data_IF_666485741640
#
_entry.id   IF_666485741640
#
_cell.length_a   1.000
_cell.length_b   1.000
_cell.length_c   1.000
_cell.angle_alpha   90.00
_cell.angle_beta   90.00
_cell.angle_gamma   90.00
#
_symmetry.space_group_name_H-M   'P 1'
#
loop_
_entity.id
_entity.type
_entity.pdbx_description
1 polymer ?
#
# COMPACT_ATOMS: atom_id res chain seq x y z
N UNK A 1 -68.36 -17.28 -34.17
CA UNK A 1 -69.06 -18.03 -33.54
C UNK A 1 -68.86 -17.71 -32.11
N UNK A 2 -69.80 -16.64 -31.59
CA UNK A 2 -71.04 -16.45 -30.33
C UNK A 2 -70.05 -17.79 -29.28
N UNK A 3 -70.42 -17.50 -27.61
CA UNK A 3 -70.74 -16.47 -27.22
C UNK A 3 -69.99 -16.38 -25.98
N UNK A 4 -70.08 -14.70 -25.24
CA UNK A 4 -69.90 -14.30 -24.42
C UNK A 4 -70.55 -15.11 -23.21
N UNK A 5 -70.07 -15.84 -21.77
CA UNK A 5 -70.70 -15.93 -20.61
C UNK A 5 -69.87 -15.09 -19.24
N UNK A 6 -69.87 -14.28 -18.67
CA UNK A 6 -69.83 -13.90 -17.28
C UNK A 6 -70.00 -14.94 -16.53
N UNK A 7 -69.98 -15.49 -14.96
CA UNK A 7 -69.78 -15.66 -14.06
C UNK A 7 -69.25 -15.61 -12.84
N UNK A 8 -69.73 -14.50 -11.72
CA UNK A 8 -69.17 -14.12 -10.50
C UNK A 8 -69.64 -15.16 -9.47
N UNK A 9 -68.62 -15.05 -8.35
CA UNK A 9 -68.93 -15.53 -7.35
C UNK A 9 -68.40 -17.34 -7.07
N UNK A 10 -67.70 -17.14 -5.75
CA UNK A 10 -67.78 -16.61 -4.54
C UNK A 10 -66.87 -17.33 -3.33
N UNK A 11 -66.01 -16.95 -2.61
CA UNK A 11 -65.91 -17.66 -1.44
C UNK A 11 -64.93 -18.46 -1.76
N UNK A 12 -63.76 -18.67 -0.73
CA UNK A 12 -63.09 -19.25 0.45
C UNK A 12 -61.86 -19.67 0.34
N UNK A 13 -61.22 -19.20 1.74
CA UNK A 13 -60.07 -19.74 2.25
C UNK A 13 -59.12 -20.89 1.72
N UNK A 14 -57.86 -21.08 1.66
CA UNK A 14 -56.74 -21.75 1.94
C UNK A 14 -55.72 -21.53 1.62
N UNK A 15 -54.67 -20.43 2.59
CA UNK A 15 -53.61 -20.98 2.85
C UNK A 15 -52.77 -22.25 2.41
N UNK A 16 -52.14 -22.68 1.38
CA UNK A 16 -50.31 -23.13 1.82
C UNK A 16 -49.25 -22.54 1.05
N UNK A 17 -48.83 -22.44 1.88
CA UNK A 17 -47.06 -21.61 1.69
C UNK A 17 -46.53 -22.89 0.83
N UNK A 18 -46.14 -22.76 -0.83
CA UNK A 18 -45.26 -23.24 -1.27
C UNK A 18 -43.99 -22.76 -0.81
N UNK A 19 -43.06 -23.77 -0.43
CA UNK A 19 -41.71 -22.80 -0.22
C UNK A 19 -41.10 -22.94 -1.76
N UNK A 20 -40.61 -21.82 -2.36
CA UNK A 20 -39.42 -22.34 -3.43
C UNK A 20 -38.18 -21.80 -2.44
N UNK A 21 -37.42 -22.94 -2.23
CA UNK A 21 -35.86 -22.85 -2.04
C UNK A 21 -35.49 -21.88 -3.50
N UNK A 22 -35.48 -20.83 -3.15
CA UNK A 22 -33.98 -19.88 -4.19
C UNK A 22 -32.68 -20.66 -3.76
N UNK A 23 -32.77 -21.18 -4.53
CA UNK A 23 -30.75 -21.22 -4.70
C UNK A 23 -30.83 -20.32 -5.32
N UNK A 24 -30.10 -19.03 -4.34
CA UNK A 24 -29.11 -17.81 -4.80
C UNK A 24 -27.84 -18.66 -5.41
N UNK A 25 -27.65 -18.26 -6.45
CA UNK A 25 -26.26 -18.75 -6.92
C UNK A 25 -25.26 -17.05 -7.00
N UNK A 26 -25.42 -17.16 -5.55
CA UNK A 26 -24.34 -15.78 -4.95
C UNK A 26 -23.11 -16.51 -5.80
N UNK A 27 -22.40 -16.76 -7.12
CA UNK A 27 -21.06 -16.76 -7.31
C UNK A 27 -20.30 -14.98 -6.64
N UNK A 28 -20.28 -15.11 -5.61
CA UNK A 28 -19.98 -14.03 -4.76
C UNK A 28 -18.03 -14.12 -5.72
N UNK A 29 -17.88 -13.18 -6.46
CA UNK A 29 -16.61 -12.63 -6.57
C UNK A 29 -15.62 -12.47 -5.03
N UNK A 30 -14.39 -12.96 -5.18
CA UNK A 30 -13.58 -12.89 -3.72
C UNK A 30 -13.21 -11.55 -3.60
N UNK A 31 -13.81 -10.93 -3.06
CA UNK A 31 -13.39 -9.72 -2.34
C UNK A 31 -12.62 -10.28 -1.44
N UNK A 32 -11.51 -10.30 -1.66
CA UNK A 32 -10.49 -10.40 -0.66
C UNK A 32 -10.48 -9.53 0.28
N UNK A 33 -10.95 -9.79 1.71
CA UNK A 33 -11.32 -8.44 2.93
C UNK A 33 -10.15 -8.09 3.54
N UNK A 34 -10.16 -6.93 2.74
CA UNK A 34 -8.30 -5.66 3.41
C UNK A 34 -8.40 -6.05 4.90
N UNK A 35 -7.02 -5.85 5.67
CA UNK A 35 -7.58 -5.61 6.87
C UNK A 35 -7.41 -4.65 7.51
N UNK A 36 -7.06 -4.35 8.38
CA UNK A 36 -7.18 -3.01 9.24
C UNK A 36 -6.01 -1.77 8.83
N UNK A 37 -4.68 -2.59 8.48
CA UNK A 37 -3.67 -1.51 8.09
C UNK A 37 -4.19 -1.87 6.12
N UNK A 38 -4.28 -2.82 5.66
CA UNK A 38 -4.17 -2.77 4.15
C UNK A 38 -5.72 -1.39 3.92
N UNK A 39 -6.64 -1.59 4.69
CA UNK A 39 -7.48 -0.18 4.61
C UNK A 39 -7.13 0.79 4.70
N UNK A 40 -6.16 1.07 5.74
CA UNK A 40 -5.76 2.48 6.02
C UNK A 40 -4.77 2.93 5.10
N UNK A 41 -3.96 2.33 4.98
CA UNK A 41 -2.56 2.41 3.57
C UNK A 41 -3.17 2.72 2.15
N UNK A 42 -4.25 1.92 1.87
CA UNK A 42 -4.97 1.96 0.36
C UNK A 42 -6.08 3.74 0.60
N UNK A 43 -6.09 4.44 2.10
CA UNK A 43 -7.55 5.12 1.79
C UNK A 43 -6.83 6.63 1.26
N UNK A 44 -5.20 6.66 1.39
CA UNK A 44 -4.67 7.59 1.05
C UNK A 44 -3.32 7.98 -0.15
N UNK A 45 -3.50 9.29 -0.79
CA UNK A 45 -1.98 9.41 -1.25
C UNK A 45 -0.68 9.79 0.30
N UNK A 46 0.57 9.54 0.16
CA UNK A 46 1.37 9.33 1.05
C UNK A 46 2.65 10.11 0.45
N UNK A 47 2.74 11.34 0.77
CA UNK A 47 4.00 12.10 0.33
C UNK A 47 5.09 12.22 1.78
N UNK A 48 6.42 12.03 1.19
CA UNK A 48 7.75 12.33 2.45
C UNK A 48 7.39 13.81 2.75
N UNK A 49 7.33 13.82 4.01
CA UNK A 49 7.71 14.62 4.90
C UNK A 49 9.25 14.33 6.04
N UNK A 50 9.45 14.08 6.24
CA UNK A 50 10.81 13.54 7.03
C UNK A 50 11.84 12.55 6.19
N UNK A 51 13.02 12.33 6.41
CA UNK A 51 13.65 11.04 6.40
C UNK A 51 15.16 11.41 7.48
N UNK A 52 15.06 10.73 8.09
CA UNK A 52 16.41 10.33 9.52
C UNK A 52 16.95 9.03 9.01
N UNK A 53 18.40 9.26 9.00
CA UNK A 53 19.40 8.10 9.02
C UNK A 53 20.22 8.35 10.34
N UNK A 54 20.55 7.12 10.45
CA UNK A 54 21.32 6.89 11.31
C UNK A 54 22.45 5.72 10.79
N UNK A 55 23.90 5.61 10.62
CA UNK A 55 25.16 5.33 10.38
C UNK A 55 25.87 4.88 11.32
N UNK A 56 26.22 3.57 11.62
CA UNK A 56 26.94 3.06 12.52
C UNK A 56 28.06 2.30 11.85
N UNK A 57 29.68 2.74 12.07
CA UNK A 57 30.60 1.42 11.96
C UNK A 57 31.11 0.69 12.14
N UNK A 58 31.38 -0.21 12.29
CA UNK A 58 32.11 -1.57 13.30
C UNK A 58 33.52 -1.78 12.62
N UNK A 59 34.45 -1.97 13.42
CA UNK A 59 35.65 -2.77 12.92
C UNK A 59 35.81 -3.11 14.30
N UNK A 60 37.29 -4.43 13.66
CA UNK A 60 37.71 -5.35 14.77
C UNK A 60 38.68 -4.00 15.41
N UNK A 61 38.89 -4.38 16.87
CA UNK A 61 39.63 -3.29 17.98
C UNK A 61 39.61 -2.06 17.59
N UNK A 62 38.36 -1.42 16.83
CA UNK A 62 38.04 -0.38 17.21
C UNK A 62 36.57 0.05 17.78
N UNK A 63 36.41 1.24 18.83
CA UNK A 63 35.03 1.27 19.13
C UNK A 63 34.02 1.94 18.30
N UNK A 64 32.60 1.11 18.06
CA UNK A 64 31.53 1.58 16.92
C UNK A 64 31.83 3.37 16.71
N UNK A 65 31.08 3.67 15.68
CA UNK A 65 31.33 5.41 15.36
C UNK A 65 29.65 5.55 14.85
N UNK A 66 29.38 6.60 15.27
CA UNK A 66 28.01 6.68 15.14
C UNK A 66 27.43 8.00 14.44
N UNK A 67 27.06 8.13 13.08
CA UNK A 67 26.79 9.27 12.80
C UNK A 67 25.08 9.54 12.23
N UNK A 68 24.90 11.08 12.39
CA UNK A 68 23.35 10.72 12.06
C UNK A 68 23.03 12.11 10.80
N UNK A 69 21.77 12.14 10.35
CA UNK A 69 21.64 13.19 9.04
C UNK A 69 20.47 12.90 8.74
N UNK A 70 20.33 14.17 8.38
CA UNK A 70 18.48 14.46 7.69
C UNK A 70 18.57 14.38 6.34
N UNK A 71 18.18 13.29 5.97
CA UNK A 71 17.81 13.47 4.22
C UNK A 71 16.80 13.98 4.08
N UNK A 72 15.74 14.26 4.00
CA UNK A 72 14.85 15.19 3.58
C UNK A 72 15.28 16.57 2.96
N UNK A 73 16.16 17.25 3.41
CA UNK A 73 17.07 18.67 3.45
C UNK A 73 17.77 18.16 1.97
N UNK A 74 18.01 17.13 1.85
CA UNK A 74 18.51 16.64 0.73
C UNK A 74 17.85 16.51 -0.81
N UNK A 75 16.41 16.49 -0.77
CA UNK A 75 15.83 16.23 -1.78
C UNK A 75 15.45 17.78 -2.38
N UNK A 76 15.14 17.79 -3.59
CA UNK A 76 14.89 19.02 -4.58
C UNK A 76 13.88 19.22 -3.86
N UNK A 77 13.27 20.32 -4.18
CA UNK A 77 11.52 20.58 -4.56
C UNK A 77 10.80 19.69 -5.34
N UNK A 78 11.17 19.19 -6.10
CA UNK A 78 10.48 18.44 -7.24
C UNK A 78 9.89 16.84 -6.16
N UNK A 79 11.51 16.80 -6.14
CA UNK A 79 11.40 15.05 -5.23
C UNK A 79 10.34 15.22 -3.76
N UNK A 80 10.42 16.28 -3.44
CA UNK A 80 9.66 16.76 -2.24
C UNK A 80 8.07 16.74 -2.29
N UNK A 81 7.26 16.57 -3.77
CA UNK A 81 5.85 16.87 -4.36
C UNK A 81 5.56 15.37 -4.50
N UNK A 82 6.78 14.58 -5.24
CA UNK A 82 6.13 13.04 -5.08
C UNK A 82 5.26 12.89 -4.10
N UNK A 83 4.54 11.23 -4.55
CA UNK A 83 3.42 11.04 -3.87
C UNK A 83 3.53 8.94 -4.40
N UNK A 84 2.80 8.79 -2.89
CA UNK A 84 2.62 7.23 -3.63
C UNK A 84 1.63 6.89 -3.35
N UNK A 85 0.68 6.28 -4.23
CA UNK A 85 -0.83 5.71 -4.00
C UNK A 85 -0.86 4.05 -3.92
N UNK A 86 -1.18 3.50 -2.98
CA UNK A 86 -1.37 2.43 -2.98
C UNK A 86 -2.62 1.89 -2.67
N UNK A 87 -3.05 0.98 -3.73
CA UNK A 87 -4.29 0.31 -4.94
C UNK A 87 -4.79 -0.92 -3.97
N UNK A 88 -6.18 -0.79 -3.63
CA UNK A 88 -6.40 -2.22 -3.03
C UNK A 88 -6.22 -3.38 -3.96
N UNK A 89 -5.57 -3.56 -5.54
CA UNK A 89 -5.20 -4.54 -5.95
C UNK A 89 -4.10 -4.78 -6.17
N UNK A 90 -3.05 -4.60 -4.68
CA UNK A 90 -1.73 -4.98 -4.47
C UNK A 90 -1.19 -3.97 -5.50
N UNK A 91 -1.36 -2.76 -6.36
CA UNK A 91 -0.42 -2.09 -7.13
C UNK A 91 -0.17 -0.46 -6.13
N UNK A 92 0.66 0.54 -6.53
CA UNK A 92 1.18 1.17 -6.72
C UNK A 92 1.72 2.02 -7.18
N UNK A 93 0.77 3.40 -7.70
CA UNK A 93 0.99 4.19 -8.54
C UNK A 93 2.03 5.84 -7.98
N UNK A 94 3.43 5.60 -7.59
CA UNK A 94 4.03 6.73 -7.27
C UNK A 94 3.88 7.71 -8.33
N UNK A 95 3.62 8.83 -8.17
CA UNK A 95 3.62 10.02 -9.10
C UNK A 95 4.76 11.25 -8.60
N UNK A 96 5.16 11.96 -9.42
CA UNK A 96 6.18 13.31 -9.34
C UNK A 96 5.57 14.35 -8.97
N UNK A 97 4.02 14.04 -8.76
CA UNK A 97 3.17 15.39 -8.58
C UNK A 97 3.52 16.40 -9.29
N UNK A 98 2.65 17.81 -9.18
CA UNK A 98 2.37 18.92 -10.37
C UNK A 98 3.92 19.34 -10.62
N UNK A 99 5.28 18.74 -10.39
CA UNK A 99 6.63 19.51 -10.92
C UNK A 99 7.31 18.17 -10.99
N UNK A 100 7.48 17.77 -12.25
CA UNK A 100 8.86 16.75 -12.50
C UNK A 100 9.90 17.16 -11.95
N UNK A 101 11.15 16.10 -11.67
CA UNK A 101 12.69 16.28 -11.44
C UNK A 101 13.13 17.10 -12.97
N UNK A 102 12.69 15.84 -13.93
CA UNK A 102 13.11 15.52 -15.24
C UNK A 102 12.44 15.39 -16.03
N UNK A 103 12.37 15.98 -17.35
CA UNK A 103 11.21 16.28 -18.01
C UNK A 103 10.92 15.04 -19.43
N UNK A 104 12.19 14.03 -19.09
CA UNK A 104 12.38 13.26 -19.49
C UNK A 104 11.61 11.70 -18.62
N UNK A 105 11.34 11.73 -17.75
CA UNK A 105 10.86 10.62 -16.73
C UNK A 105 9.75 10.39 -16.95
N UNK A 106 9.08 9.28 -17.02
CA UNK A 106 7.63 9.54 -16.86
C UNK A 106 7.08 9.83 -15.71
N UNK A 107 5.73 10.40 -15.85
CA UNK A 107 5.32 10.87 -14.46
C UNK A 107 4.98 10.42 -13.46
N UNK A 108 4.73 9.23 -14.28
CA UNK A 108 3.77 7.28 -13.03
C UNK A 108 4.88 6.20 -13.30
N UNK A 109 5.27 5.69 -12.20
CA UNK A 109 5.79 4.44 -12.23
C UNK A 109 4.90 3.34 -11.53
N UNK A 110 4.63 2.35 -11.57
CA UNK A 110 3.80 1.08 -11.22
C UNK A 110 5.02 0.47 -10.15
N UNK A 111 4.45 0.27 -9.12
CA UNK A 111 4.49 -1.26 -8.18
C UNK A 111 3.96 -1.74 -8.24
N UNK A 112 4.15 -3.26 -7.34
CA UNK A 112 3.76 -3.68 -6.52
C UNK A 112 3.64 -3.69 -5.19
N UNK A 113 2.54 -4.12 -4.22
CA UNK A 113 3.42 -4.15 -2.55
C UNK A 113 2.51 -5.35 -1.90
N UNK A 114 3.15 -5.37 -0.95
CA UNK A 114 2.58 -6.39 0.33
C UNK A 114 2.66 -6.19 1.67
N UNK A 115 1.52 -6.58 2.63
CA UNK A 115 2.52 -6.40 4.02
C UNK A 115 2.55 -8.07 4.34
N UNK A 116 3.85 -8.38 5.49
CA UNK A 116 3.40 -9.82 6.12
C UNK A 116 2.77 -10.14 6.56
N UNK A 117 2.51 -11.29 7.16
CA UNK A 117 1.42 -11.75 7.87
C UNK A 117 1.35 -11.01 9.49
N UNK A 118 2.37 -10.60 9.75
CA UNK A 118 1.98 -9.65 11.44
C UNK A 118 2.35 -7.97 11.02
N UNK A 119 1.78 -7.93 9.69
CA UNK A 119 1.75 -6.79 9.08
C UNK A 119 2.94 -5.62 9.40
N UNK A 120 3.82 -5.56 10.04
CA UNK A 120 5.13 -4.95 10.51
C UNK A 120 6.01 -5.21 9.61
N UNK A 121 5.90 -5.38 8.37
CA UNK A 121 7.04 -5.57 7.06
C UNK A 121 6.26 -5.09 5.97
N UNK A 122 6.39 -4.14 4.87
CA UNK A 122 5.81 -3.49 3.71
C UNK A 122 7.17 -3.90 2.78
N UNK A 123 6.33 -4.71 1.73
CA UNK A 123 7.32 -4.93 0.71
C UNK A 123 7.08 -4.14 -0.23
N UNK A 124 7.87 -3.50 -1.00
CA UNK A 124 7.66 -2.88 -2.32
C UNK A 124 8.42 -3.88 -4.17
N UNK A 125 7.88 -4.15 -4.39
CA UNK A 125 8.48 -4.27 -5.91
C UNK A 125 8.07 -4.10 -7.23
N UNK A 126 9.00 -3.72 -8.29
CA UNK A 126 8.70 -3.48 -9.70
C UNK A 126 9.96 -3.32 -10.46
N UNK A 127 10.02 -2.49 -11.75
CA UNK A 127 11.03 -1.99 -12.17
C UNK A 127 11.40 -0.99 -11.72
N UNK A 128 12.68 -0.76 -11.84
CA UNK A 128 13.57 0.74 -11.85
C UNK A 128 14.64 0.50 -12.53
N UNK A 129 14.30 1.74 -13.30
CA UNK A 129 15.20 1.70 -14.70
C UNK A 129 15.17 0.23 -15.59
N UNK A 130 13.97 -0.47 -15.70
CA UNK A 130 13.84 -1.49 -16.73
C UNK A 130 14.72 -2.90 -15.85
N UNK A 131 15.15 -2.73 -14.37
CA UNK A 131 15.45 -3.62 -13.72
C UNK A 131 14.70 -3.92 -13.05
N UNK A 132 14.63 -5.56 -12.51
CA UNK A 132 13.56 -5.84 -11.36
C UNK A 132 14.21 -5.24 -9.73
N UNK A 133 13.57 -4.72 -8.81
CA UNK A 133 14.20 -4.40 -7.51
C UNK A 133 12.95 -4.81 -6.47
N UNK A 134 13.57 -5.10 -5.39
CA UNK A 134 12.27 -5.97 -4.43
C UNK A 134 12.77 -5.09 -3.42
N UNK A 135 12.42 -3.86 -2.40
CA UNK A 135 12.84 -3.20 -0.86
C UNK A 135 11.43 -3.61 -0.03
N UNK A 136 12.17 -4.28 1.39
CA UNK A 136 11.49 -4.27 2.44
C UNK A 136 11.67 -3.20 3.70
N UNK A 137 10.70 -3.10 4.13
CA UNK A 137 10.95 -1.72 5.20
C UNK A 137 9.69 -2.44 6.26
N UNK A 138 10.46 -1.88 7.90
CA UNK A 138 9.71 -2.33 9.15
C UNK A 138 8.76 -1.14 9.09
N UNK A 139 7.56 -1.16 8.78
CA UNK A 139 6.19 -0.44 9.25
C UNK A 139 6.27 0.22 10.59
N UNK A 140 7.11 0.92 10.85
CA UNK A 140 6.52 1.59 12.64
C UNK A 140 5.33 1.70 13.13
N UNK A 141 4.84 2.51 12.25
CA UNK A 141 3.67 3.40 12.35
C UNK A 141 2.79 3.34 11.08
N UNK A 142 1.96 3.58 11.36
CA UNK A 142 0.44 3.34 10.23
C UNK A 142 -0.69 3.69 11.05
N UNK A 143 -1.48 5.19 10.75
CA UNK A 143 -2.09 5.33 11.09
C UNK A 143 -2.95 6.30 10.20
N UNK A 144 -4.81 6.84 10.14
CA UNK A 144 -4.88 7.98 8.88
C UNK A 144 -3.97 9.10 8.82
N UNK A 145 -3.47 9.27 9.23
CA UNK A 145 -2.59 10.93 8.87
C UNK A 145 -1.17 10.64 8.64
N UNK A 146 -0.27 9.62 9.09
CA UNK A 146 1.30 9.28 9.14
C UNK A 146 1.22 7.78 8.87
N UNK A 147 2.84 7.61 8.11
CA UNK A 147 3.19 6.17 7.19
C UNK A 147 4.82 6.76 8.15
N UNK A 148 5.32 6.31 8.80
CA UNK A 148 6.98 6.07 9.53
C UNK A 148 7.17 4.23 8.97
N UNK A 149 7.96 4.06 7.91
CA UNK A 149 9.16 3.52 7.06
C UNK A 149 10.53 3.41 7.90
N UNK A 150 11.18 2.15 8.05
CA UNK A 150 12.17 2.13 8.29
C UNK A 150 13.01 0.99 7.66
N UNK A 151 13.98 1.33 7.10
CA UNK A 151 14.96 0.68 5.89
C UNK A 151 16.70 0.20 6.36
N UNK A 152 16.53 -0.68 6.80
CA UNK A 152 17.93 -1.20 6.98
C UNK A 152 19.12 -1.83 6.29
N UNK A 153 20.41 -0.94 5.88
CA UNK A 153 21.22 -1.46 4.90
C UNK A 153 22.45 -1.82 5.08
N UNK A 154 22.88 -3.06 5.00
CA UNK A 154 24.25 -3.49 6.25
C UNK A 154 25.30 -3.60 4.78
N UNK A 155 26.23 -2.75 4.82
CA UNK A 155 27.80 -2.97 3.88
C UNK A 155 28.79 -3.67 4.54
N UNK A 156 29.25 -4.64 4.21
CA UNK A 156 30.59 -5.19 4.47
C UNK A 156 31.26 -5.48 3.50
N UNK A 157 32.90 -4.76 4.52
CA UNK A 157 34.18 -4.93 2.90
C UNK A 157 34.61 -4.87 4.39
N UNK A 158 35.59 -6.07 4.04
CA UNK A 158 36.99 -6.71 4.69
C UNK A 158 36.20 -6.90 6.14
N UNK A 159 37.05 -6.39 7.39
CA UNK A 159 36.58 -6.47 8.39
C UNK A 159 35.70 -4.84 8.98
N UNK A 160 35.70 -4.45 8.20
CA UNK A 160 34.39 -3.55 8.18
C UNK A 160 33.14 -3.71 7.95
N UNK A 161 31.97 -3.46 8.80
CA UNK A 161 30.93 -3.38 8.73
C UNK A 161 30.02 -2.23 8.94
N UNK A 162 29.29 -1.81 7.98
CA UNK A 162 28.83 -0.13 8.16
C UNK A 162 26.93 -0.94 8.11
N UNK A 163 26.35 -0.73 9.22
CA UNK A 163 25.09 -0.64 9.18
C UNK A 163 24.04 1.13 9.00
N UNK A 164 23.16 1.28 8.53
CA UNK A 164 22.61 2.35 7.89
C UNK A 164 21.21 2.00 8.43
N UNK A 165 20.40 2.60 9.16
CA UNK A 165 19.22 2.88 9.75
C UNK A 165 18.16 4.02 9.20
N UNK A 166 17.57 3.64 7.97
CA UNK A 166 16.76 5.02 7.62
C UNK A 166 15.35 5.31 7.96
N UNK A 167 14.68 5.69 8.36
CA UNK A 167 13.26 6.08 8.83
C UNK A 167 12.74 7.12 7.83
N UNK A 168 11.64 6.84 7.25
CA UNK A 168 11.11 7.90 6.11
C UNK A 168 9.82 8.38 6.71
N UNK A 169 9.33 9.45 7.04
CA UNK A 169 8.19 9.57 7.24
C UNK A 169 7.07 9.99 6.53
N UNK A 170 6.11 9.75 6.43
CA UNK A 170 4.94 9.81 5.44
C UNK A 170 3.99 11.12 5.78
N UNK A 171 3.09 11.39 5.50
CA UNK A 171 1.63 12.30 5.52
C UNK A 171 1.17 12.00 4.40
N UNK A 172 -0.35 11.75 5.08
CA UNK A 172 -1.78 11.42 4.23
C UNK A 172 -2.01 12.45 3.78
N UNK A 173 -2.39 12.61 2.53
CA UNK A 173 -3.34 13.86 1.76
C UNK A 173 -4.79 13.08 0.70
#
# INVERSE_FOLDING_TARGET
MTKFYAYTIGLCAALLMVGCTKEDADQAAPTSKLTAKETMLTAKNWRITAISATGTVTAEGISPIATGFDGYTRLTSCQKDNFAKYNIDKTIVADEGATKCSTTDPQTQIFTWSLNADETELTVSGKLNGTDHTEKAELLQLTSTTMQLRTTTVVRRLDVTSTTKTTTTYIAF
#
